data_IF_817038076956
#
_entry.id   IF_817038076956
#
_cell.length_a   1.000
_cell.length_b   1.000
_cell.length_c   1.000
_cell.angle_alpha   90.00
_cell.angle_beta   90.00
_cell.angle_gamma   90.00
#
_symmetry.space_group_name_H-M   'P 1'
#
loop_
_entity.id
_entity.type
_entity.pdbx_description
1 polymer ?
#
# COMPACT_ATOMS: atom_id res chain seq x y z
N UNK A 1 -39.65 -6.71 -42.61
CA UNK A 1 -38.31 -6.27 -42.08
C UNK A 1 -38.26 -5.08 -41.51
N UNK A 2 -37.28 -5.01 -40.64
CA UNK A 2 -37.10 -3.93 -39.62
C UNK A 2 -36.36 -2.99 -39.96
N UNK A 3 -36.95 -1.97 -39.08
CA UNK A 3 -36.38 -0.89 -39.67
C UNK A 3 -35.01 -0.20 -39.51
N UNK A 4 -34.37 0.59 -40.07
CA UNK A 4 -32.89 1.17 -40.68
C UNK A 4 -32.92 2.55 -39.62
N UNK A 5 -32.91 2.31 -38.07
CA UNK A 5 -32.91 3.76 -37.12
C UNK A 5 -31.56 4.14 -37.01
N UNK A 6 -31.13 5.04 -38.08
CA UNK A 6 -29.96 6.07 -37.46
C UNK A 6 -29.67 6.11 -36.35
N UNK A 7 -28.88 5.48 -35.64
CA UNK A 7 -28.23 5.91 -34.14
C UNK A 7 -26.80 6.56 -34.49
N UNK A 8 -27.15 8.10 -33.86
CA UNK A 8 -26.24 8.66 -34.01
C UNK A 8 -25.09 8.41 -32.91
N UNK A 9 -24.07 8.10 -33.10
CA UNK A 9 -23.16 8.89 -32.58
C UNK A 9 -23.19 9.69 -31.08
N UNK A 10 -23.79 10.04 -30.24
CA UNK A 10 -23.01 10.46 -28.98
C UNK A 10 -21.98 10.67 -28.94
N UNK A 11 -20.91 11.87 -28.99
CA UNK A 11 -19.85 12.18 -28.05
C UNK A 11 -20.11 12.91 -26.84
N UNK A 12 -19.86 11.54 -25.88
CA UNK A 12 -19.73 11.97 -24.30
C UNK A 12 -18.66 12.78 -23.86
N UNK A 13 -18.59 13.98 -24.03
CA UNK A 13 -17.73 14.99 -23.63
C UNK A 13 -17.62 14.58 -21.98
N UNK A 14 -17.01 13.67 -21.80
CA UNK A 14 -16.53 14.00 -19.99
C UNK A 14 -15.37 14.69 -20.28
N UNK A 15 -15.86 16.40 -20.07
CA UNK A 15 -15.00 17.33 -19.81
C UNK A 15 -14.61 16.73 -18.13
N UNK A 16 -13.44 16.24 -18.22
CA UNK A 16 -12.57 16.56 -16.93
C UNK A 16 -11.47 17.08 -17.20
N UNK A 17 -11.70 18.32 -16.07
CA UNK A 17 -10.89 19.18 -16.79
C UNK A 17 -10.31 18.93 -14.61
N UNK A 18 -9.13 18.01 -15.28
CA UNK A 18 -7.92 17.34 -14.35
C UNK A 18 -6.87 18.87 -14.80
N UNK A 19 -7.00 19.45 -14.16
CA UNK A 19 -5.50 20.59 -13.86
C UNK A 19 -4.63 19.45 -13.57
N UNK A 20 -3.55 18.59 -14.26
CA UNK A 20 -2.34 17.96 -13.80
C UNK A 20 -2.00 19.02 -13.17
N UNK A 21 -1.93 18.81 -12.35
CA UNK A 21 -0.84 19.96 -11.31
C UNK A 21 0.44 18.89 -11.35
N UNK A 22 1.49 19.35 -11.78
CA UNK A 22 3.08 18.87 -11.85
C UNK A 22 3.08 19.21 -9.77
N UNK A 23 2.63 18.70 -8.98
CA UNK A 23 2.44 18.52 -7.93
C UNK A 23 4.18 17.81 -7.58
N UNK A 24 5.17 18.45 -6.84
CA UNK A 24 6.27 17.93 -5.98
C UNK A 24 5.79 16.40 -5.93
N UNK A 25 7.50 15.82 -6.37
CA UNK A 25 7.44 14.27 -5.77
C UNK A 25 7.45 14.21 -4.39
N UNK A 26 6.84 14.24 -3.77
CA UNK A 26 7.10 14.20 -2.36
C UNK A 26 7.37 12.09 -1.90
N UNK A 27 8.11 11.77 -2.76
CA UNK A 27 8.72 9.93 -2.31
C UNK A 27 9.09 10.24 -0.62
N UNK A 28 8.78 9.05 0.16
CA UNK A 28 8.85 9.02 1.10
C UNK A 28 10.13 8.00 0.85
N UNK A 29 11.09 7.75 1.85
CA UNK A 29 12.01 6.84 1.42
C UNK A 29 11.84 6.20 3.04
N UNK A 30 12.54 4.67 3.01
CA UNK A 30 12.70 4.07 4.13
C UNK A 30 13.94 3.12 4.26
N UNK A 31 14.62 3.40 5.35
CA UNK A 31 16.48 2.81 5.35
C UNK A 31 16.27 2.29 6.52
N UNK A 32 17.46 1.01 6.32
CA UNK A 32 17.47 -0.17 7.40
C UNK A 32 19.00 -0.24 7.63
N UNK A 33 19.81 0.23 8.85
CA UNK A 33 21.21 0.45 8.70
C UNK A 33 22.47 -0.73 8.86
N UNK A 34 21.77 -1.59 8.83
CA UNK A 34 22.22 -3.23 8.10
C UNK A 34 22.34 -3.65 6.95
N UNK A 35 21.28 -2.84 5.81
CA UNK A 35 21.27 -2.68 4.31
C UNK A 35 21.61 -1.78 4.03
N UNK A 36 21.99 -1.59 2.75
CA UNK A 36 22.28 -0.83 1.33
C UNK A 36 20.89 -0.47 0.60
N UNK A 37 19.83 -0.94 1.32
CA UNK A 37 18.75 -1.51 0.40
C UNK A 37 17.63 0.10 0.61
N UNK A 38 16.69 0.23 0.09
CA UNK A 38 16.06 1.44 0.35
C UNK A 38 14.53 1.07 0.04
N UNK A 39 13.64 1.22 0.65
CA UNK A 39 11.94 1.58 -0.03
C UNK A 39 11.44 2.67 0.07
N UNK A 40 10.99 2.91 -1.13
CA UNK A 40 10.54 4.12 -1.86
C UNK A 40 8.61 3.65 -1.93
N UNK A 41 8.11 4.62 -1.46
CA UNK A 41 7.07 5.11 -1.70
C UNK A 41 6.29 5.86 -2.64
N UNK A 42 5.62 5.39 -3.61
CA UNK A 42 5.19 6.76 -4.62
C UNK A 42 4.18 7.19 -3.94
N UNK A 43 3.98 8.40 -4.53
CA UNK A 43 2.72 9.38 -4.22
C UNK A 43 1.36 9.12 -4.15
N UNK A 44 0.79 8.18 -5.39
CA UNK A 44 -0.29 7.52 -5.13
C UNK A 44 -0.78 6.68 -3.94
N UNK A 45 0.54 5.88 -3.58
CA UNK A 45 0.25 4.80 -2.48
C UNK A 45 0.28 5.81 -1.20
N UNK A 46 1.39 7.03 -0.88
CA UNK A 46 0.92 7.60 0.20
C UNK A 46 -0.12 8.24 0.08
N UNK A 47 -1.06 8.59 -0.82
CA UNK A 47 -2.60 9.30 -0.87
C UNK A 47 -3.72 8.11 -0.78
N UNK A 48 -3.33 6.94 -1.23
CA UNK A 48 -4.03 6.07 -0.72
C UNK A 48 -4.29 5.67 1.00
N UNK A 49 -3.16 5.71 1.56
CA UNK A 49 -3.12 5.56 2.52
C UNK A 49 -3.56 6.79 3.31
N UNK A 50 -3.37 8.10 3.00
CA UNK A 50 -4.06 9.65 3.21
C UNK A 50 -5.39 9.36 3.58
N UNK A 51 -6.09 8.62 2.48
CA UNK A 51 -7.65 8.66 2.21
C UNK A 51 -8.23 7.48 3.14
N UNK A 52 -7.34 6.60 3.89
CA UNK A 52 -7.65 5.69 4.62
C UNK A 52 -7.76 5.36 6.21
N UNK A 53 -6.86 6.74 6.26
CA UNK A 53 -6.59 7.31 7.92
C UNK A 53 -7.92 7.00 8.95
N UNK A 54 -7.35 6.50 9.96
CA UNK A 54 -8.75 6.52 11.14
C UNK A 54 -8.88 7.45 11.87
N UNK A 55 -9.28 8.56 11.21
CA UNK A 55 -9.56 9.91 11.77
C UNK A 55 -10.88 10.03 12.96
N UNK A 56 -11.42 8.97 13.01
CA UNK A 56 -12.26 9.67 13.72
C UNK A 56 -12.97 7.37 14.44
N UNK A 57 -14.06 7.96 15.66
CA UNK A 57 -13.86 6.84 16.47
C UNK A 57 -14.49 5.88 15.66
N UNK A 58 -15.50 6.06 14.62
CA UNK A 58 -15.97 4.48 14.16
C UNK A 58 -15.31 4.69 12.69
N UNK A 59 -14.24 5.01 12.26
CA UNK A 59 -13.42 4.43 11.22
C UNK A 59 -12.49 3.37 11.79
N UNK A 60 -13.24 2.10 10.84
CA UNK A 60 -12.67 1.09 11.31
C UNK A 60 -11.19 0.46 10.39
N UNK A 61 -10.49 -0.17 10.86
CA UNK A 61 -8.68 -0.22 9.94
C UNK A 61 -9.27 -0.38 8.72
N UNK A 62 -8.27 0.31 7.83
CA UNK A 62 -8.16 -0.36 5.82
C UNK A 62 -6.70 -1.02 6.14
N UNK A 63 -7.08 -1.67 5.42
CA UNK A 63 -5.64 -2.59 4.93
C UNK A 63 -5.62 -2.88 3.52
N UNK A 64 -4.50 -3.91 2.66
CA UNK A 64 -4.55 -4.23 1.63
C UNK A 64 -3.07 -4.24 1.37
N UNK A 65 -2.92 -5.15 0.05
CA UNK A 65 -1.62 -5.26 -0.18
C UNK A 65 -0.64 -3.93 -0.63
N UNK A 66 0.43 -4.72 -0.82
CA UNK A 66 1.48 -3.54 -1.53
C UNK A 66 2.28 -4.12 -2.45
N UNK A 67 2.41 -3.46 -3.65
CA UNK A 67 3.06 -3.90 -5.07
C UNK A 67 3.96 -2.97 -5.42
N UNK A 68 5.24 -3.88 -5.90
CA UNK A 68 6.45 -3.27 -5.98
C UNK A 68 7.21 -3.59 -7.40
N UNK A 69 7.54 -2.40 -7.75
CA UNK A 69 9.16 -2.72 -8.63
C UNK A 69 10.20 -2.99 -7.90
N UNK A 70 11.00 -3.99 -8.65
CA UNK A 70 12.60 -4.38 -7.95
C UNK A 70 13.79 -3.49 -9.02
N UNK A 71 14.16 -2.67 -8.02
CA UNK A 71 15.29 -2.14 -8.80
C UNK A 71 16.48 -2.18 -7.81
N UNK A 72 18.24 -2.51 -8.47
CA UNK A 72 19.17 -2.45 -7.73
C UNK A 72 19.17 -1.64 -6.26
N UNK A 73 18.97 -2.45 -5.13
CA UNK A 73 18.88 -1.70 -4.16
C UNK A 73 18.14 -0.61 -3.44
N UNK A 74 16.88 -1.06 -4.25
CA UNK A 74 15.73 -0.54 -4.21
C UNK A 74 14.25 -0.80 -4.34
N UNK A 75 13.65 -1.22 -3.10
CA UNK A 75 12.22 -1.52 -3.48
C UNK A 75 11.19 -0.22 -3.52
N UNK A 76 10.37 -0.56 -4.81
CA UNK A 76 9.60 0.66 -5.02
C UNK A 76 8.88 0.34 -5.13
N UNK A 77 7.78 0.79 -4.18
CA UNK A 77 6.39 0.20 -3.51
C UNK A 77 5.41 1.36 -4.84
N UNK A 78 4.66 1.09 -5.89
CA UNK A 78 3.70 1.16 -6.75
C UNK A 78 2.33 1.91 -6.44
N UNK A 79 1.99 0.55 -6.11
CA UNK A 79 0.55 0.70 -5.82
C UNK A 79 0.42 -0.17 -4.15
N UNK A 80 -0.84 0.55 -3.65
CA UNK A 80 -1.57 -0.16 -2.47
C UNK A 80 -2.74 0.06 -2.81
N UNK A 81 -3.05 -1.60 -2.96
CA UNK A 81 -4.74 -1.89 -3.07
C UNK A 81 -5.77 -1.90 -2.09
N UNK A 82 -6.91 -2.64 -1.89
CA UNK A 82 -7.65 -2.30 -0.72
C UNK A 82 -8.16 -1.06 0.04
N UNK A 83 -9.17 -1.36 0.84
CA UNK A 83 -9.66 -2.19 1.55
C UNK A 83 -10.48 -2.57 0.56
N UNK A 84 -11.30 -3.78 0.45
CA UNK A 84 -11.92 -4.20 -0.21
C UNK A 84 -13.25 -4.57 0.42
N UNK A 85 -14.69 -4.09 -0.40
CA UNK A 85 -16.05 -4.64 0.18
C UNK A 85 -16.25 -6.04 0.92
N UNK A 86 -15.58 -6.92 0.82
CA UNK A 86 -15.41 -8.14 1.65
C UNK A 86 -14.61 -8.32 3.10
N UNK A 87 -13.56 -7.47 2.94
CA UNK A 87 -12.69 -7.83 3.88
C UNK A 87 -13.45 -7.60 5.27
N UNK A 88 -12.79 -8.35 6.31
CA UNK A 88 -13.73 -8.40 7.46
C UNK A 88 -12.82 -7.27 8.36
N UNK A 89 -13.56 -6.32 8.84
CA UNK A 89 -12.93 -5.12 9.41
C UNK A 89 -13.27 -4.27 10.52
N UNK A 90 -12.67 -4.53 12.00
CA UNK A 90 -13.20 -3.71 13.39
C UNK A 90 -12.26 -2.39 13.25
N UNK A 91 -12.50 -1.65 14.42
CA UNK A 91 -11.24 -0.43 14.61
C UNK A 91 -10.23 -0.70 14.96
N UNK A 92 -10.24 -1.95 15.76
CA UNK A 92 -8.40 -2.34 16.06
C UNK A 92 -8.07 -4.11 15.40
N UNK A 93 -8.76 -4.52 13.94
CA UNK A 93 -8.54 -5.36 13.41
C UNK A 93 -8.73 -5.35 11.96
N UNK A 94 -7.94 -5.82 10.93
CA UNK A 94 -8.01 -6.21 9.53
C UNK A 94 -7.45 -7.68 9.13
N UNK A 95 -8.52 -7.72 8.29
CA UNK A 95 -8.31 -9.32 7.49
C UNK A 95 -8.86 -9.10 6.31
N UNK A 96 -7.64 -9.25 5.29
CA UNK A 96 -7.77 -9.05 3.94
C UNK A 96 -9.16 -10.34 3.44
N UNK A 97 -9.91 -10.27 2.53
CA UNK A 97 -10.30 -11.22 1.64
C UNK A 97 -9.45 -12.30 0.40
N UNK A 98 -9.03 -13.35 0.81
CA UNK A 98 -7.90 -13.93 0.35
C UNK A 98 -8.32 -14.65 -0.96
N UNK A 99 -9.44 -14.48 -1.84
CA UNK A 99 -9.27 -14.63 -2.61
C UNK A 99 -9.69 -13.67 -4.07
N UNK A 100 -10.04 -12.16 -2.98
CA UNK A 100 -9.75 -10.98 -3.96
C UNK A 100 -7.91 -10.26 -3.50
N UNK A 101 -7.56 -10.62 -2.91
CA UNK A 101 -5.89 -10.36 -2.72
C UNK A 101 -5.36 -11.65 -3.51
N UNK A 102 -5.60 -12.71 -3.68
CA UNK A 102 -5.15 -13.28 -4.60
C UNK A 102 -5.68 -12.93 -6.31
N UNK A 103 -6.69 -13.04 -6.15
CA UNK A 103 -6.49 -12.00 -7.75
C UNK A 103 -6.18 -10.77 -8.16
N UNK A 104 -5.91 -9.94 -7.14
CA UNK A 104 -5.00 -8.53 -7.61
C UNK A 104 -3.68 -9.11 -7.89
N UNK A 105 -2.91 -10.17 -6.93
CA UNK A 105 -1.50 -10.50 -7.04
C UNK A 105 -1.29 -11.01 -8.59
N UNK A 106 -2.41 -11.98 -8.84
CA UNK A 106 -2.48 -12.19 -10.50
C UNK A 106 -2.30 -11.42 -11.31
N UNK A 107 -3.49 -10.25 -11.17
CA UNK A 107 -3.17 -9.11 -12.29
C UNK A 107 -2.24 -8.26 -12.06
N UNK A 108 -1.83 -8.37 -10.73
CA UNK A 108 -0.58 -6.94 -10.52
C UNK A 108 0.74 -7.67 -11.43
N UNK A 109 1.51 -8.82 -11.05
CA UNK A 109 1.90 -9.71 -11.70
C UNK A 109 2.47 -9.66 -13.45
N UNK A 110 1.13 -9.95 -14.10
CA UNK A 110 0.92 -9.59 -15.45
C UNK A 110 1.26 -8.18 -15.79
N UNK A 111 1.25 -7.14 -15.01
CA UNK A 111 1.39 -5.78 -15.08
C UNK A 111 3.19 -5.08 -14.55
N UNK A 112 3.71 -6.73 -14.09
CA UNK A 112 5.30 -6.38 -13.36
C UNK A 112 5.34 -6.05 -12.65
N UNK A 113 4.50 -5.89 -11.87
CA UNK A 113 4.45 -5.43 -10.34
C UNK A 113 4.51 -7.14 -9.57
N UNK A 114 5.01 -6.59 -8.37
CA UNK A 114 5.31 -8.19 -7.74
C UNK A 114 4.90 -7.57 -6.49
N UNK A 115 3.77 -8.83 -5.70
CA UNK A 115 3.60 -8.65 -4.00
C UNK A 115 4.61 -8.28 -3.14
N UNK A 116 4.75 -7.42 -2.30
CA UNK A 116 6.38 -7.54 -1.86
C UNK A 116 5.35 -7.10 0.13
N UNK A 117 3.66 -7.23 0.28
CA UNK A 117 3.26 -7.20 1.51
C UNK A 117 2.40 -6.38 1.79
N UNK A 118 2.14 -6.28 3.23
CA UNK A 118 0.67 -5.69 3.54
C UNK A 118 0.75 -3.97 3.63
N UNK A 119 -0.17 -3.35 3.78
CA UNK A 119 -0.27 -2.49 4.81
C UNK A 119 -1.98 -2.10 5.50
N UNK A 120 -1.59 -1.42 6.66
CA UNK A 120 -3.27 -1.51 7.19
C UNK A 120 -2.96 -0.04 8.29
N UNK A 121 -3.94 0.70 8.90
CA UNK A 121 -4.11 2.25 9.28
C UNK A 121 -4.43 1.23 10.77
N UNK A 122 -3.88 2.47 11.57
CA UNK A 122 -3.67 2.31 12.73
C UNK A 122 -4.72 3.57 13.31
N UNK A 123 -5.41 3.48 14.51
CA UNK A 123 -5.84 5.04 14.94
C UNK A 123 -5.02 5.70 15.59
N UNK A 124 -3.88 5.73 15.83
CA UNK A 124 -2.90 6.34 17.00
C UNK A 124 -2.22 7.49 15.62
N UNK A 125 -1.81 8.33 16.35
CA UNK A 125 -1.09 9.62 15.51
C UNK A 125 0.58 9.27 14.82
N UNK A 126 0.95 8.40 15.42
CA UNK A 126 2.21 7.91 15.32
C UNK A 126 2.38 6.27 15.80
N UNK A 127 1.95 5.23 15.04
CA UNK A 127 1.51 3.82 15.26
C UNK A 127 2.90 3.38 15.32
N UNK A 128 2.48 2.55 15.81
CA UNK A 128 3.61 0.63 16.11
C UNK A 128 2.72 -0.36 15.42
N UNK A 129 3.72 -1.36 15.17
CA UNK A 129 3.28 -2.19 14.99
C UNK A 129 2.54 -3.07 16.48
N UNK A 130 1.50 -3.64 16.52
CA UNK A 130 1.23 -4.31 17.82
C UNK A 130 1.40 -5.66 17.34
N UNK A 131 1.63 -6.59 18.89
CA UNK A 131 1.73 -7.93 18.81
C UNK A 131 1.40 -9.04 17.94
N UNK A 132 0.39 -8.74 17.37
CA UNK A 132 -0.36 -9.42 16.38
C UNK A 132 0.34 -9.41 14.86
N UNK A 133 0.49 -8.23 14.74
CA UNK A 133 1.16 -7.74 13.25
C UNK A 133 2.49 -8.01 13.27
N UNK A 134 3.29 -8.17 14.13
CA UNK A 134 4.58 -8.70 14.24
C UNK A 134 4.78 -10.42 14.20
N UNK A 135 3.58 -10.82 14.86
CA UNK A 135 3.26 -12.22 13.93
C UNK A 135 2.90 -12.52 13.04
N UNK A 136 2.02 -12.09 12.83
CA UNK A 136 1.34 -11.72 10.97
C UNK A 136 2.60 -11.93 10.06
N UNK A 137 3.67 -10.55 9.93
CA UNK A 137 4.05 -10.53 9.17
C UNK A 137 5.43 -11.45 9.44
N UNK A 138 5.72 -12.09 10.35
CA UNK A 138 6.46 -13.02 10.50
C UNK A 138 6.16 -14.10 9.76
N UNK A 139 5.20 -14.90 10.01
CA UNK A 139 4.09 -15.78 9.62
C UNK A 139 4.19 -15.85 8.12
N UNK A 140 3.75 -14.56 7.66
CA UNK A 140 3.23 -14.13 5.99
C UNK A 140 4.83 -14.73 5.30
N UNK A 141 5.70 -14.12 5.87
CA UNK A 141 7.36 -14.34 5.44
C UNK A 141 8.25 -15.48 5.06
N UNK A 142 7.59 -16.40 6.76
CA UNK A 142 7.94 -17.77 6.80
C UNK A 142 7.04 -18.54 5.52
N UNK A 143 6.25 -18.55 5.51
CA UNK A 143 5.42 -19.36 4.62
C UNK A 143 5.70 -18.44 2.84
N UNK A 144 6.00 -17.25 2.39
CA UNK A 144 5.91 -16.65 1.34
C UNK A 144 6.99 -17.70 0.59
N UNK A 145 6.32 -18.04 -0.66
CA UNK A 145 7.67 -18.28 -1.53
C UNK A 145 7.86 -16.99 -2.63
N UNK A 146 8.33 -16.24 -2.19
CA UNK A 146 8.05 -14.89 -2.53
C UNK A 146 10.11 -14.66 -3.35
N UNK A 147 10.44 -14.20 -4.56
CA UNK A 147 11.47 -13.82 -4.77
C UNK A 147 12.24 -12.59 -3.97
N UNK A 148 11.57 -12.22 -2.85
CA UNK A 148 12.10 -11.31 -2.07
C UNK A 148 12.69 -12.33 -0.88
N UNK A 149 13.44 -11.76 -0.34
CA UNK A 149 14.41 -11.92 0.58
C UNK A 149 13.61 -11.26 2.28
N UNK A 150 12.48 -10.84 1.95
CA UNK A 150 11.75 -10.06 3.23
C UNK A 150 10.32 -9.40 2.92
N UNK A 151 9.38 -9.60 3.50
CA UNK A 151 7.95 -9.28 3.41
C UNK A 151 7.98 -8.12 3.99
N UNK A 152 7.11 -6.64 3.64
CA UNK A 152 7.14 -5.43 3.88
C UNK A 152 6.04 -5.34 4.96
N UNK A 153 5.74 -4.44 5.98
CA UNK A 153 4.21 -4.33 6.47
C UNK A 153 4.63 -2.72 6.94
N UNK A 154 3.46 -1.84 6.21
CA UNK A 154 3.72 -0.06 6.35
C UNK A 154 2.27 -0.52 7.18
N UNK A 155 2.81 0.57 8.27
CA UNK A 155 1.32 0.89 9.04
C UNK A 155 1.09 2.46 8.96
N UNK A 156 -0.31 3.10 8.62
CA UNK A 156 -0.54 4.39 8.42
C UNK A 156 -1.60 4.60 9.86
N UNK A 157 -0.84 5.90 10.58
CA UNK A 157 -1.22 6.24 11.63
C UNK A 157 -2.55 7.77 11.36
N UNK A 158 -2.94 8.38 12.08
CA UNK A 158 -3.57 9.33 12.03
C UNK A 158 -2.94 10.79 11.49
N UNK A 159 -1.16 11.03 11.80
CA UNK A 159 -0.71 11.40 11.05
C UNK A 159 0.09 11.59 9.59
N UNK A 160 0.00 12.95 9.04
CA UNK A 160 0.36 12.60 7.45
C UNK A 160 1.79 12.57 7.63
N UNK A 161 2.28 12.30 5.98
CA UNK A 161 3.78 12.31 5.82
C UNK A 161 4.72 11.19 6.31
N UNK A 162 5.50 11.17 6.41
CA UNK A 162 6.67 10.33 7.39
C UNK A 162 6.52 10.32 8.36
N UNK A 163 5.87 10.99 9.43
CA UNK A 163 5.82 10.98 10.81
C UNK A 163 4.51 9.94 10.78
N UNK A 164 3.30 10.19 10.56
CA UNK A 164 2.54 9.07 10.54
C UNK A 164 2.99 7.40 10.12
N UNK A 165 3.65 7.58 9.49
CA UNK A 165 4.03 6.07 8.79
C UNK A 165 4.97 4.85 10.05
N UNK A 166 4.66 3.73 9.95
CA UNK A 166 5.66 3.14 10.64
C UNK A 166 5.94 1.98 9.21
N UNK A 167 7.09 1.21 9.18
CA UNK A 167 7.54 0.69 8.27
C UNK A 167 8.54 -0.76 8.73
N UNK A 168 7.96 -1.84 8.62
CA UNK A 168 8.64 -3.22 9.05
C UNK A 168 8.81 -4.05 7.87
N UNK A 169 9.98 -5.11 8.12
CA UNK A 169 9.85 -5.95 7.28
C UNK A 169 10.15 -7.18 7.76
N UNK A 170 10.26 -8.31 6.96
CA UNK A 170 10.27 -9.62 7.97
C UNK A 170 11.19 -10.69 7.10
N UNK A 171 12.05 -11.68 7.37
CA UNK A 171 12.35 -12.68 6.67
C UNK A 171 12.31 -13.52 7.13
N UNK A 172 10.68 -13.84 8.30
CA UNK A 172 10.36 -14.83 8.18
C UNK A 172 11.19 -15.64 10.39
N UNK A 173 12.32 -15.14 10.52
CA UNK A 173 12.98 -14.80 11.63
C UNK A 173 13.27 -13.87 12.41
N UNK A 174 13.09 -13.00 11.80
CA UNK A 174 13.89 -11.41 12.05
C UNK A 174 12.19 -10.58 12.00
N UNK A 175 12.64 -9.57 12.53
CA UNK A 175 11.05 -8.30 12.13
C UNK A 175 12.37 -7.16 12.43
N UNK A 176 12.25 -6.49 11.39
CA UNK A 176 13.11 -5.26 11.36
C UNK A 176 12.51 -3.90 11.39
N UNK A 177 12.61 -2.80 11.72
CA UNK A 177 12.15 -1.51 12.06
C UNK A 177 12.59 -0.73 11.02
N UNK A 178 12.44 0.03 9.94
CA UNK A 178 13.15 0.91 9.11
C UNK A 178 12.66 2.62 9.67
N UNK A 179 13.82 3.36 9.75
CA UNK A 179 13.64 4.45 9.33
C UNK A 179 13.23 5.13 8.56
N UNK A 180 12.12 5.93 8.45
CA UNK A 180 11.29 6.69 7.27
C UNK A 180 11.19 8.06 7.23
N UNK A 181 12.01 8.35 6.00
CA UNK A 181 12.63 10.23 5.94
C UNK A 181 12.02 10.37 5.19
N UNK A 182 10.94 11.89 5.60
CA UNK A 182 9.96 12.41 4.56
C UNK A 182 10.79 13.60 4.14
N UNK A 183 10.22 13.47 2.76
CA UNK A 183 10.75 14.11 1.48
C UNK A 183 10.55 15.67 1.79
N UNK A 184 11.50 15.66 2.16
CA UNK A 184 11.85 17.47 2.65
C UNK A 184 12.86 18.10 1.74
N UNK A 185 13.83 17.45 0.74
CA UNK A 185 15.00 17.99 0.52
C UNK A 185 15.06 16.92 -0.87
N UNK A 186 14.86 17.76 -2.35
CA UNK A 186 15.26 17.13 -3.59
C UNK A 186 14.72 18.28 -3.96
#
# INVERSE_FOLDING_TARGET
MVGSQQIRSIAVFVRCRSRYQMGKKHMVAATFPACSQIILLNNSVLDHFAAHRQTGFCKREAGGQLFAKLDVGMLKIEVATGPYRSDHRSRFSYRSDPGLAQREIIKKKKSGLYYCGDWHTHPEDRPLASREDLRTIATLASRSDLRLNCVVMIIQGVLQGAEGLAVYSSNGVAVDRWTVLGGGFL
#
